data_IF_869070381213
#
_entry.id   IF_869070381213
#
_cell.length_a   1.000
_cell.length_b   1.000
_cell.length_c   1.000
_cell.angle_alpha   90.00
_cell.angle_beta   90.00
_cell.angle_gamma   90.00
#
_symmetry.space_group_name_H-M   'P 1'
#
loop_
_entity.id
_entity.type
_entity.pdbx_description
1 polymer ?
#
# COMPACT_ATOMS: atom_id res chain seq x y z
N UNK A 1 0.50 21.95 -10.54
CA UNK A 1 -0.36 22.46 -9.94
C UNK A 1 0.37 22.49 -8.09
N UNK A 2 0.71 22.04 -7.69
CA UNK A 2 1.46 22.11 -6.58
C UNK A 2 2.79 23.55 -6.16
N UNK A 3 3.69 23.31 -7.41
CA UNK A 3 4.53 24.36 -7.23
C UNK A 3 3.71 25.68 -7.59
N UNK A 4 2.28 25.79 -8.60
CA UNK A 4 2.23 27.13 -8.54
C UNK A 4 1.31 27.59 -7.34
N UNK A 5 1.52 26.83 -6.48
CA UNK A 5 0.70 27.36 -5.10
C UNK A 5 1.80 27.39 -3.94
N UNK A 6 3.28 28.26 -4.47
CA UNK A 6 4.67 28.24 -3.48
C UNK A 6 4.80 26.80 -2.32
N UNK A 7 4.63 25.56 -3.09
CA UNK A 7 5.27 24.58 -2.80
C UNK A 7 6.30 24.01 -3.27
N UNK A 8 7.54 23.50 -2.63
CA UNK A 8 8.88 22.90 -3.71
C UNK A 8 8.69 21.60 -3.74
N UNK A 9 8.37 20.74 -4.80
CA UNK A 9 8.21 19.75 -5.05
C UNK A 9 9.46 18.51 -4.72
N UNK A 10 9.65 17.61 -3.86
CA UNK A 10 10.30 16.99 -3.45
C UNK A 10 10.88 15.46 -4.10
N UNK A 11 9.47 15.27 -4.19
CA UNK A 11 9.43 13.53 -4.98
C UNK A 11 8.12 13.31 -5.16
N UNK A 12 8.09 13.11 -6.15
CA UNK A 12 6.60 12.19 -6.90
C UNK A 12 6.76 10.99 -6.90
N UNK A 13 5.95 9.80 -6.66
CA UNK A 13 6.19 8.93 -6.52
C UNK A 13 5.19 7.83 -7.22
N UNK A 14 4.85 7.30 -8.56
CA UNK A 14 3.98 6.76 -9.32
C UNK A 14 3.75 5.54 -8.97
N UNK A 15 2.74 4.75 -7.64
CA UNK A 15 2.14 3.66 -7.86
C UNK A 15 0.73 3.33 -8.25
N UNK A 16 1.28 1.89 -8.93
CA UNK A 16 0.36 1.34 -10.22
C UNK A 16 -0.12 -0.18 -8.87
N UNK A 17 -1.43 -0.22 -9.15
CA UNK A 17 -2.33 -1.17 -8.72
C UNK A 17 -2.84 -1.32 -9.62
N UNK A 18 -2.56 -2.73 -9.59
CA UNK A 18 -3.93 -4.00 -10.65
C UNK A 18 -4.66 -5.03 -10.03
N UNK A 19 -5.41 -4.87 -10.51
CA UNK A 19 -6.82 -5.74 -9.94
C UNK A 19 -7.53 -6.46 -11.16
N UNK A 20 -7.67 -7.62 -10.97
CA UNK A 20 -8.01 -9.02 -11.53
C UNK A 20 -9.40 -9.45 -10.98
N UNK A 21 -9.79 -8.63 -9.62
CA UNK A 21 -10.99 -8.91 -9.64
C UNK A 21 -12.13 -7.17 -9.64
N UNK A 22 -13.27 -7.10 -10.06
CA UNK A 22 -14.08 -6.42 -10.11
C UNK A 22 -14.38 -5.86 -8.33
N UNK A 23 -15.44 -6.85 -7.65
CA UNK A 23 -14.88 -6.69 -6.33
C UNK A 23 -14.08 -6.48 -5.09
N UNK A 24 -12.99 -6.66 -5.98
CA UNK A 24 -11.72 -6.21 -5.20
C UNK A 24 -11.51 -4.25 -5.57
N UNK A 25 -11.70 -4.36 -6.98
CA UNK A 25 -11.57 -3.30 -7.77
C UNK A 25 -12.72 -2.21 -7.06
N UNK A 26 -13.69 -2.49 -7.15
CA UNK A 26 -15.06 -1.61 -6.77
C UNK A 26 -15.02 -1.10 -5.32
N UNK A 27 -14.13 -2.07 -4.64
CA UNK A 27 -14.50 -1.42 -2.87
C UNK A 27 -13.31 -0.38 -2.87
N UNK A 28 -12.11 -0.15 -3.94
CA UNK A 28 -11.35 1.16 -3.97
C UNK A 28 -11.47 2.20 -4.60
N UNK A 29 -12.41 1.34 -6.43
CA UNK A 29 -12.72 2.52 -7.15
C UNK A 29 -14.15 3.15 -7.44
N UNK A 30 -14.77 2.15 -6.26
CA UNK A 30 -16.46 2.77 -6.25
C UNK A 30 -16.95 2.83 -7.39
N UNK A 31 -16.68 1.79 -8.63
CA UNK A 31 -17.33 1.83 -10.13
C UNK A 31 -19.09 1.59 -9.89
N UNK A 32 -19.35 0.85 -9.16
CA UNK A 32 -21.12 0.97 -8.76
C UNK A 32 -21.41 2.03 -8.26
N UNK A 33 -20.54 2.61 -7.33
CA UNK A 33 -21.54 4.27 -6.81
C UNK A 33 -21.32 5.19 -7.50
N UNK A 34 -19.84 5.55 -7.95
CA UNK A 34 -19.92 6.26 -9.42
C UNK A 34 -20.85 6.64 -10.15
N UNK A 35 -21.07 4.94 -11.17
CA UNK A 35 -22.50 5.24 -11.90
C UNK A 35 -23.79 5.36 -11.52
N UNK A 36 -23.99 4.40 -10.79
CA UNK A 36 -25.06 5.02 -9.71
C UNK A 36 -25.51 6.43 -9.87
N UNK A 37 -24.12 7.04 -9.26
CA UNK A 37 -24.17 8.67 -9.51
C UNK A 37 -24.26 9.34 -10.47
N UNK A 38 -23.53 9.01 -11.80
CA UNK A 38 -24.03 9.25 -13.15
C UNK A 38 -25.06 8.69 -13.66
N UNK A 39 -26.26 8.50 -12.93
CA UNK A 39 -27.45 7.68 -13.85
C UNK A 39 -28.26 8.74 -13.39
N UNK A 40 -28.39 9.88 -12.09
CA UNK A 40 -29.18 10.84 -11.81
C UNK A 40 -29.41 11.91 -12.81
N UNK A 41 -27.23 12.63 -12.97
CA UNK A 41 -27.63 13.81 -14.29
C UNK A 41 -27.69 13.29 -15.46
N UNK A 42 -28.44 11.98 -15.56
CA UNK A 42 -28.09 11.24 -17.05
C UNK A 42 -27.03 11.18 -18.02
N UNK A 43 -25.92 10.80 -17.32
CA UNK A 43 -24.53 11.31 -18.16
C UNK A 43 -24.69 9.67 -18.38
N UNK A 44 -25.64 9.04 -17.66
CA UNK A 44 -25.56 7.35 -18.73
C UNK A 44 -26.90 7.03 -18.32
N UNK A 45 -27.38 6.06 -18.82
CA UNK A 45 -29.07 5.74 -19.22
C UNK A 45 -29.10 4.20 -18.20
N UNK A 46 -30.40 4.19 -17.11
CA UNK A 46 -30.14 3.29 -16.55
C UNK A 46 -30.16 1.95 -16.87
N UNK A 47 -30.38 1.55 -18.08
CA UNK A 47 -30.20 -0.09 -18.45
C UNK A 47 -28.86 0.14 -19.23
N UNK A 48 -28.28 1.15 -19.72
CA UNK A 48 -26.91 1.07 -19.96
C UNK A 48 -25.97 0.65 -19.02
N UNK A 49 -26.21 1.22 -17.82
CA UNK A 49 -25.21 1.18 -16.48
C UNK A 49 -25.45 -0.38 -16.17
N UNK A 50 -26.37 -0.56 -16.01
CA UNK A 50 -26.64 -1.76 -15.70
C UNK A 50 -26.05 -3.23 -16.21
N UNK A 51 -26.21 -2.95 -17.80
CA UNK A 51 -25.41 -3.84 -18.74
C UNK A 51 -23.83 -3.69 -18.83
N UNK A 52 -23.31 -2.39 -18.36
CA UNK A 52 -21.86 -2.34 -18.26
C UNK A 52 -21.71 -3.16 -17.07
N UNK A 53 -21.93 -2.48 -15.72
CA UNK A 53 -22.03 -3.14 -14.52
C UNK A 53 -21.72 -4.94 -14.70
N UNK A 54 -23.11 -5.04 -14.98
CA UNK A 54 -23.09 -6.80 -15.43
C UNK A 54 -21.95 -7.27 -16.27
N UNK A 55 -21.48 -6.31 -17.53
CA UNK A 55 -20.52 -7.05 -18.18
C UNK A 55 -18.55 -6.88 -17.57
N UNK A 56 -18.42 -6.03 -16.44
CA UNK A 56 -17.61 -6.55 -15.68
C UNK A 56 -17.86 -7.42 -14.52
N UNK A 57 -18.68 -7.84 -14.17
CA UNK A 57 -18.89 -8.96 -13.16
C UNK A 57 -18.61 -10.61 -13.45
N UNK A 58 -18.96 -10.36 -14.96
CA UNK A 58 -19.32 -11.72 -15.48
C UNK A 58 -18.38 -11.82 -16.88
N UNK A 59 -17.61 -10.86 -17.37
CA UNK A 59 -16.29 -11.15 -18.56
C UNK A 59 -15.20 -11.03 -17.47
N UNK A 60 -13.64 -11.36 -18.21
CA UNK A 60 -12.91 -11.49 -17.81
C UNK A 60 -11.80 -10.16 -17.54
N UNK A 61 -11.73 -9.77 -16.22
CA UNK A 61 -12.11 -8.38 -15.66
C UNK A 61 -10.14 -7.74 -15.44
N UNK A 62 -10.02 -6.84 -15.92
CA UNK A 62 -8.44 -6.28 -15.87
C UNK A 62 -8.50 -4.77 -15.32
N UNK A 63 -8.08 -4.05 -14.36
CA UNK A 63 -7.84 -2.63 -14.54
C UNK A 63 -6.52 -2.23 -13.36
N UNK A 64 -5.78 -0.92 -14.05
CA UNK A 64 -5.01 -0.78 -13.44
C UNK A 64 -5.19 0.67 -13.28
N UNK A 65 -4.51 0.99 -12.13
CA UNK A 65 -4.59 2.36 -11.39
C UNK A 65 -3.20 3.06 -11.01
N UNK A 66 -2.78 4.23 -11.52
CA UNK A 66 -2.01 5.10 -10.80
C UNK A 66 -2.17 6.34 -10.12
N UNK A 67 -1.81 5.90 -8.86
CA UNK A 67 -1.95 7.02 -7.63
C UNK A 67 -0.75 7.72 -7.83
N UNK A 68 -0.62 8.83 -8.53
CA UNK A 68 0.79 10.03 -8.08
C UNK A 68 0.69 11.10 -7.09
N UNK A 69 1.67 9.89 -6.12
CA UNK A 69 1.91 10.25 -4.59
C UNK A 69 2.97 11.53 -4.82
N UNK A 70 2.64 12.91 -4.43
CA UNK A 70 3.62 13.81 -4.56
C UNK A 70 4.03 14.49 -3.43
N UNK A 71 5.06 14.83 -3.00
CA UNK A 71 5.25 14.75 -1.44
C UNK A 71 5.97 16.40 -1.87
N UNK A 72 5.25 17.33 -1.46
CA UNK A 72 5.33 18.92 -1.23
C UNK A 72 6.00 19.51 0.00
N UNK A 73 6.42 19.99 -0.11
CA UNK A 73 6.79 21.36 1.59
C UNK A 73 6.78 22.38 0.88
N UNK A 74 6.40 23.42 1.85
CA UNK A 74 6.53 24.20 2.04
C UNK A 74 8.07 25.18 2.44
N UNK A 75 8.69 25.75 1.90
CA UNK A 75 9.95 26.28 1.83
C UNK A 75 9.92 27.03 2.92
N UNK A 76 10.24 26.54 4.05
CA UNK A 76 10.33 27.95 5.01
C UNK A 76 11.91 27.89 5.20
N UNK A 77 12.36 29.05 6.00
CA UNK A 77 14.03 29.76 6.59
C UNK A 77 14.61 28.26 7.14
N UNK A 78 15.84 27.71 6.96
CA UNK A 78 16.33 26.61 7.11
C UNK A 78 16.60 26.76 9.04
N UNK A 79 15.70 26.45 9.95
CA UNK A 79 15.77 26.23 10.80
C UNK A 79 16.60 25.30 11.17
N UNK A 80 17.46 24.74 11.27
CA UNK A 80 18.58 23.51 11.70
C UNK A 80 17.63 22.90 12.36
N UNK A 81 17.70 21.84 11.51
CA UNK A 81 17.04 20.41 11.78
C UNK A 81 17.43 19.78 13.15
N UNK A 82 16.98 20.07 14.08
CA UNK A 82 17.09 20.07 15.28
C UNK A 82 16.26 18.75 16.02
N UNK A 83 17.27 18.23 15.51
CA UNK A 83 17.32 16.43 16.51
C UNK A 83 16.39 15.85 16.69
N UNK A 84 16.66 14.42 16.45
CA UNK A 84 15.87 13.11 16.34
C UNK A 84 14.94 13.84 18.44
N UNK A 85 13.91 13.80 18.39
CA UNK A 85 13.09 13.96 19.64
C UNK A 85 13.51 12.66 20.55
N UNK A 86 13.42 13.21 21.77
CA UNK A 86 14.26 12.32 22.73
C UNK A 86 13.03 10.80 22.86
N UNK A 87 11.75 11.20 22.62
CA UNK A 87 11.06 10.19 22.12
C UNK A 87 10.82 9.12 21.27
N UNK A 88 11.61 9.54 20.29
CA UNK A 88 12.13 8.94 19.31
C UNK A 88 13.35 7.98 19.22
N UNK A 89 14.31 8.04 19.99
CA UNK A 89 15.28 7.53 20.65
C UNK A 89 14.77 6.34 21.86
N UNK A 90 14.12 6.64 22.16
CA UNK A 90 13.00 6.11 23.51
C UNK A 90 12.08 4.84 22.95
N UNK A 91 11.79 5.19 21.82
CA UNK A 91 11.29 4.29 20.70
C UNK A 91 11.62 2.93 20.29
N UNK A 92 12.81 4.08 19.49
CA UNK A 92 14.03 2.86 19.20
C UNK A 92 14.86 2.17 20.02
N UNK A 93 15.16 2.21 20.92
CA UNK A 93 14.98 2.16 22.69
C UNK A 93 14.84 0.23 22.66
N UNK A 94 13.39 0.88 22.31
CA UNK A 94 12.46 -0.65 22.88
C UNK A 94 12.23 -1.50 21.11
N UNK A 95 12.08 -1.03 20.47
CA UNK A 95 11.81 -1.39 19.06
C UNK A 95 12.76 -2.30 18.32
N UNK A 96 13.96 -1.71 18.42
CA UNK A 96 15.67 -2.38 18.21
C UNK A 96 15.62 -4.12 18.85
N UNK A 97 15.65 -3.76 20.59
CA UNK A 97 15.66 -4.64 21.13
C UNK A 97 14.59 -6.25 20.72
N UNK A 98 13.30 -5.66 20.75
CA UNK A 98 12.07 -6.10 20.08
C UNK A 98 12.07 -7.18 18.96
N UNK A 99 12.43 -6.40 17.92
CA UNK A 99 12.16 -6.83 16.43
C UNK A 99 13.92 -7.61 16.71
N UNK A 100 15.08 -7.48 17.50
CA UNK A 100 16.36 -8.69 17.76
C UNK A 100 15.73 -9.70 18.25
N UNK A 101 15.04 -9.57 19.34
CA UNK A 101 14.15 -10.92 20.16
C UNK A 101 13.31 -11.72 19.37
N UNK A 102 12.64 -11.39 17.84
CA UNK A 102 11.50 -12.16 17.17
C UNK A 102 12.66 -13.18 16.50
N UNK A 103 13.98 -13.10 16.25
CA UNK A 103 14.96 -14.53 16.06
C UNK A 103 14.79 -15.14 16.81
N UNK A 104 15.41 -15.23 18.22
CA UNK A 104 15.66 -16.01 19.42
C UNK A 104 14.14 -16.94 19.64
N UNK A 105 13.18 -15.79 19.56
CA UNK A 105 11.50 -16.06 20.02
C UNK A 105 11.28 -16.67 18.75
N UNK A 106 10.94 -16.70 17.79
CA UNK A 106 10.79 -17.11 16.40
C UNK A 106 12.10 -19.27 16.55
N UNK A 107 12.79 -18.79 16.99
CA UNK A 107 13.67 -20.05 16.77
C UNK A 107 13.33 -21.08 18.03
N UNK A 108 13.05 -21.03 19.22
CA UNK A 108 12.48 -21.35 20.18
C UNK A 108 10.97 -21.78 19.88
N UNK A 109 9.88 -21.07 19.30
CA UNK A 109 8.94 -21.56 18.85
C UNK A 109 8.79 -22.68 17.69
N UNK A 110 9.71 -22.31 16.64
CA UNK A 110 9.71 -23.31 15.71
C UNK A 110 10.13 -24.76 16.53
N UNK A 111 11.19 -24.86 17.75
CA UNK A 111 11.43 -26.18 18.51
C UNK A 111 10.35 -26.90 19.36
N UNK A 112 9.54 -25.71 19.56
CA UNK A 112 8.48 -26.12 20.41
C UNK A 112 6.99 -26.75 19.70
N UNK A 113 6.98 -25.86 18.81
CA UNK A 113 5.46 -26.24 17.83
C UNK A 113 5.52 -26.80 16.70
N UNK A 114 6.52 -27.18 15.84
CA UNK A 114 6.82 -28.20 15.10
C UNK A 114 6.19 -27.15 13.43
N UNK A 115 5.62 -26.33 13.68
CA UNK A 115 4.54 -25.99 12.59
C UNK A 115 5.50 -25.59 11.32
N UNK A 116 6.97 -25.80 11.11
CA UNK A 116 7.41 -26.37 9.56
C UNK A 116 8.81 -26.90 10.06
N UNK A 117 9.23 -27.62 10.59
CA UNK A 117 10.59 -27.71 10.91
C UNK A 117 11.73 -28.13 9.38
N UNK A 118 12.34 -26.51 8.84
CA UNK A 118 12.93 -26.72 7.59
C UNK A 118 14.15 -27.04 8.18
N UNK A 119 14.55 -28.34 7.37
CA UNK A 119 15.29 -29.49 7.23
C UNK A 119 16.98 -27.76 7.44
N UNK A 120 17.73 -28.09 8.72
CA UNK A 120 19.04 -27.15 8.49
C UNK A 120 19.76 -27.25 7.52
N UNK A 121 19.74 -28.55 6.78
CA UNK A 121 20.42 -28.54 4.77
C UNK A 121 19.83 -28.07 4.32
N UNK A 122 18.76 -27.31 4.39
CA UNK A 122 17.77 -26.53 3.22
C UNK A 122 18.27 -25.29 3.69
N UNK A 123 18.24 -24.58 5.26
CA UNK A 123 19.13 -23.38 5.38
C UNK A 123 20.38 -23.10 4.69
N UNK A 124 21.22 -24.10 4.94
CA UNK A 124 22.79 -24.46 4.32
C UNK A 124 22.93 -23.94 3.33
N UNK A 125 22.76 -24.59 2.14
CA UNK A 125 21.91 -24.53 1.03
C UNK A 125 21.96 -22.62 0.28
N UNK A 126 21.12 -22.53 1.03
CA UNK A 126 21.15 -20.89 1.06
C UNK A 126 21.94 -20.12 0.72
N UNK A 127 23.04 -20.05 1.78
CA UNK A 127 24.27 -19.67 2.26
C UNK A 127 25.35 -19.80 1.28
N UNK A 128 25.33 -21.00 0.25
CA UNK A 128 26.30 -21.17 -1.09
C UNK A 128 25.71 -20.92 -2.50
N UNK A 129 25.16 -19.62 -2.40
CA UNK A 129 25.54 -18.85 -3.47
C UNK A 129 25.91 -17.77 -3.36
#
# INVERSE_FOLDING_TARGET
MVERHGFHVSKVLPMTTVFRNVTDADQILGLYRVTERAIAPRYIKPDAARVWLDSLANATFFASVTLFLTVAFVPTKPEAQAGTKSWDKALLAVILPAMVAVLPVAALDAGRFHWSAVPAWVLLSGYVD
#
